data_IF_847568515110
#
_entry.id   IF_847568515110
#
_cell.length_a   1.000
_cell.length_b   1.000
_cell.length_c   1.000
_cell.angle_alpha   90.00
_cell.angle_beta   90.00
_cell.angle_gamma   90.00
#
_symmetry.space_group_name_H-M   'P 1'
#
loop_
_entity.id
_entity.type
_entity.pdbx_description
1 polymer ?
#
# COMPACT_ATOMS: atom_id res chain seq x y z
N UNK A 1 -24.99 12.74 -14.36
CA UNK A 1 -24.75 11.45 -14.20
C UNK A 1 -24.55 10.43 -15.61
N UNK A 2 -24.60 11.04 -16.60
CA UNK A 2 -24.49 10.68 -18.04
C UNK A 2 -22.75 10.30 -18.00
N UNK A 3 -22.06 10.93 -17.75
CA UNK A 3 -20.28 10.80 -18.05
C UNK A 3 -20.22 9.45 -17.64
N UNK A 4 -20.37 9.45 -15.88
CA UNK A 4 -20.22 8.25 -15.24
C UNK A 4 -20.66 6.84 -15.76
N UNK A 5 -22.07 7.13 -16.37
CA UNK A 5 -22.55 5.94 -16.47
C UNK A 5 -21.69 5.10 -18.06
N UNK A 6 -21.87 6.33 -19.09
CA UNK A 6 -20.98 6.28 -20.05
C UNK A 6 -19.40 5.62 -19.98
N UNK A 7 -18.58 5.49 -18.65
CA UNK A 7 -17.58 5.15 -18.97
C UNK A 7 -18.00 3.84 -18.27
N UNK A 8 -18.57 3.87 -17.13
CA UNK A 8 -18.88 2.30 -17.33
C UNK A 8 -19.11 1.38 -17.46
N UNK A 9 -19.88 2.04 -19.23
CA UNK A 9 -20.67 0.93 -20.03
C UNK A 9 -19.27 0.51 -21.01
N UNK A 10 -18.61 1.93 -21.30
CA UNK A 10 -17.57 1.17 -22.11
C UNK A 10 -16.60 0.43 -21.76
N UNK A 11 -16.23 0.24 -20.29
CA UNK A 11 -15.05 -0.29 -19.77
C UNK A 11 -15.92 -2.08 -20.18
N UNK A 12 -16.77 -2.03 -19.83
CA UNK A 12 -17.37 -3.67 -20.27
C UNK A 12 -17.35 -3.82 -21.92
N UNK A 13 -17.27 -2.97 -22.75
CA UNK A 13 -17.39 -3.07 -24.10
C UNK A 13 -16.12 -4.08 -24.71
N UNK A 14 -14.61 -2.91 -24.04
CA UNK A 14 -13.37 -3.43 -24.29
C UNK A 14 -13.18 -4.77 -23.63
N UNK A 15 -13.30 -5.67 -24.76
CA UNK A 15 -13.18 -7.33 -24.57
C UNK A 15 -11.73 -7.74 -23.41
N UNK A 16 -10.77 -6.50 -23.57
CA UNK A 16 -9.13 -6.70 -23.16
C UNK A 16 -9.49 -6.80 -21.72
N UNK A 17 -9.94 -5.28 -22.06
CA UNK A 17 -10.21 -4.85 -20.27
C UNK A 17 -11.13 -5.38 -19.48
N UNK A 18 -12.12 -6.23 -19.89
CA UNK A 18 -12.80 -7.09 -19.20
C UNK A 18 -12.45 -8.27 -18.51
N UNK A 19 -11.45 -8.85 -19.38
CA UNK A 19 -10.36 -10.05 -19.54
C UNK A 19 -9.94 -9.99 -18.46
N UNK A 20 -9.02 -8.95 -17.99
CA UNK A 20 -7.94 -8.54 -17.28
C UNK A 20 -9.06 -7.99 -16.12
N UNK A 21 -10.16 -7.08 -15.86
CA UNK A 21 -11.12 -6.80 -14.62
C UNK A 21 -11.52 -8.50 -13.92
N UNK A 22 -11.83 -9.50 -14.81
CA UNK A 22 -12.22 -10.41 -14.37
C UNK A 22 -11.28 -11.46 -14.02
N UNK A 23 -10.14 -11.57 -14.69
CA UNK A 23 -9.58 -12.10 -14.23
C UNK A 23 -8.56 -11.74 -12.60
N UNK A 24 -8.56 -10.49 -12.57
CA UNK A 24 -8.00 -9.71 -11.22
C UNK A 24 -8.87 -9.96 -10.28
N UNK A 25 -10.36 -10.04 -10.25
CA UNK A 25 -11.17 -9.83 -9.60
C UNK A 25 -11.48 -11.58 -9.03
N UNK A 26 -11.19 -12.70 -10.16
CA UNK A 26 -11.24 -14.16 -9.86
C UNK A 26 -10.21 -14.35 -9.11
N UNK A 27 -8.99 -13.59 -9.00
CA UNK A 27 -7.51 -13.87 -7.96
C UNK A 27 -7.87 -13.23 -6.45
N UNK A 28 -8.74 -12.14 -6.70
CA UNK A 28 -8.92 -11.61 -5.52
C UNK A 28 -10.06 -12.13 -4.35
N UNK A 29 -10.85 -13.38 -5.07
CA UNK A 29 -11.87 -13.88 -4.61
C UNK A 29 -11.26 -14.87 -3.83
N UNK A 30 -9.94 -15.33 -4.79
CA UNK A 30 -9.28 -16.92 -4.26
C UNK A 30 -8.44 -15.94 -2.63
N UNK A 31 -8.25 -14.86 -2.75
CA UNK A 31 -7.77 -14.46 -1.69
C UNK A 31 -8.58 -14.40 -0.71
N UNK A 32 -9.65 -14.49 -0.89
CA UNK A 32 -10.94 -14.15 0.19
C UNK A 32 -11.29 -15.28 0.87
N UNK A 33 -11.06 -16.35 -0.05
CA UNK A 33 -11.12 -17.51 0.47
C UNK A 33 -10.83 -18.21 1.54
N UNK A 34 -9.19 -18.02 0.80
CA UNK A 34 -8.09 -18.61 1.68
C UNK A 34 -8.01 -17.63 2.72
N UNK A 35 -8.31 -16.24 3.16
CA UNK A 35 -8.42 -15.81 4.54
C UNK A 35 -9.10 -16.16 5.39
N UNK A 36 -9.97 -17.26 5.23
CA UNK A 36 -11.19 -18.36 5.85
C UNK A 36 -10.91 -19.17 6.40
N UNK A 37 -10.00 -20.27 5.58
CA UNK A 37 -9.60 -21.52 5.52
C UNK A 37 -8.58 -21.52 6.77
N UNK A 38 -9.48 -22.15 7.97
CA UNK A 38 -8.05 -22.15 10.01
C UNK A 38 -7.52 -22.85 9.29
N UNK A 39 -6.05 -22.94 9.91
CA UNK A 39 -4.72 -23.81 9.79
C UNK A 39 -5.52 -25.02 10.81
N UNK A 40 -5.29 -26.26 10.31
CA UNK A 40 -5.56 -27.15 11.19
C UNK A 40 -5.36 -27.24 13.00
N UNK A 41 -5.81 -27.54 13.95
CA UNK A 41 -5.45 -27.70 15.41
C UNK A 41 -5.36 -26.41 15.88
N UNK A 42 -5.97 -25.16 15.45
CA UNK A 42 -6.32 -24.18 16.27
C UNK A 42 -7.59 -23.96 16.28
N UNK A 43 -8.03 -23.21 17.55
CA UNK A 43 -10.04 -22.45 17.59
C UNK A 43 -9.80 -21.44 17.41
N UNK A 44 -10.66 -21.66 15.79
CA UNK A 44 -11.03 -20.14 15.42
C UNK A 44 -11.52 -18.94 16.28
N UNK A 45 -12.71 -19.60 16.62
CA UNK A 45 -13.50 -19.04 17.39
C UNK A 45 -13.11 -18.55 18.58
N UNK A 46 -12.30 -18.73 19.58
CA UNK A 46 -11.65 -18.40 20.77
C UNK A 46 -10.49 -17.39 20.24
N UNK A 47 -9.58 -17.69 19.20
CA UNK A 47 -8.62 -16.75 19.09
C UNK A 47 -9.50 -15.46 18.43
N UNK A 48 -10.60 -15.73 18.20
CA UNK A 48 -11.48 -14.32 17.55
C UNK A 48 -12.12 -13.17 18.68
N UNK A 49 -12.54 -13.99 19.55
CA UNK A 49 -12.68 -13.41 20.51
C UNK A 49 -11.49 -12.54 21.70
N UNK A 50 -10.53 -13.46 21.50
CA UNK A 50 -9.28 -13.08 22.43
C UNK A 50 -8.98 -11.75 21.60
N UNK A 51 -8.91 -11.53 20.26
CA UNK A 51 -8.32 -10.84 19.82
C UNK A 51 -9.14 -9.38 19.75
N UNK A 52 -10.80 -9.78 19.65
CA UNK A 52 -11.69 -9.03 20.13
C UNK A 52 -11.86 -7.83 21.01
N UNK A 53 -11.17 -8.76 22.32
CA UNK A 53 -11.29 -8.55 23.54
C UNK A 53 -9.67 -7.45 23.63
N UNK A 54 -8.83 -8.28 23.29
CA UNK A 54 -7.34 -7.61 23.21
C UNK A 54 -6.86 -6.58 22.36
N UNK A 55 -7.87 -6.17 21.55
CA UNK A 55 -7.10 -5.82 19.98
C UNK A 55 -7.65 -4.26 19.80
N UNK A 56 -8.43 -3.63 21.12
CA UNK A 56 -8.58 -2.44 21.40
C UNK A 56 -7.28 -1.20 21.30
N UNK A 57 -5.95 -1.75 21.67
CA UNK A 57 -5.15 -1.23 22.03
C UNK A 57 -3.43 -2.45 21.27
N UNK A 58 -3.87 -3.24 20.66
CA UNK A 58 -2.49 -3.98 20.07
C UNK A 58 -2.54 -3.68 18.73
N UNK A 59 -1.05 -3.53 18.67
CA UNK A 59 -0.42 -3.27 17.21
C UNK A 59 -1.12 -5.19 16.38
N UNK A 60 -1.36 -6.14 16.82
CA UNK A 60 -2.11 -7.41 15.98
C UNK A 60 -3.18 -6.79 15.83
N UNK A 61 -4.16 -5.82 16.51
CA UNK A 61 -5.55 -5.55 15.79
C UNK A 61 -5.19 -4.93 14.07
N UNK A 62 -4.41 -3.88 14.08
CA UNK A 62 -3.83 -3.08 12.64
C UNK A 62 -3.21 -4.28 11.62
N UNK A 63 -2.72 -5.34 12.77
CA UNK A 63 -2.03 -6.21 11.54
C UNK A 63 -3.01 -7.21 10.84
N UNK A 64 -3.65 -7.62 11.59
CA UNK A 64 -4.62 -8.13 11.25
C UNK A 64 -5.82 -7.40 10.34
N UNK A 65 -6.43 -6.62 10.28
CA UNK A 65 -6.64 -5.43 9.02
C UNK A 65 -5.96 -5.23 8.29
N UNK A 66 -4.75 -5.22 8.34
CA UNK A 66 -4.16 -5.26 6.99
C UNK A 66 -4.24 -6.77 6.37
N UNK A 67 -4.78 -7.64 6.86
CA UNK A 67 -4.38 -8.84 6.33
C UNK A 67 -6.09 -9.56 5.78
N UNK A 68 -6.53 -8.41 6.00
CA UNK A 68 -7.90 -8.75 5.95
C UNK A 68 -8.97 -9.76 6.97
N UNK A 69 -8.84 -9.55 8.01
CA UNK A 69 -9.25 -10.70 9.13
C UNK A 69 -8.58 -11.90 9.02
N UNK A 70 -7.61 -12.35 8.07
CA UNK A 70 -7.19 -13.56 8.01
C UNK A 70 -5.71 -13.98 9.78
N UNK A 71 -5.81 -13.23 10.28
CA UNK A 71 -4.83 -13.35 11.57
C UNK A 71 -5.91 -14.23 12.78
N UNK A 72 -7.18 -12.92 12.73
CA UNK A 72 -7.97 -13.32 13.57
C UNK A 72 -8.76 -14.88 13.26
N UNK A 73 -8.65 -15.06 12.21
CA UNK A 73 -9.14 -16.66 12.25
C UNK A 73 -7.96 -17.41 11.88
N UNK A 74 -7.28 -17.47 12.60
CA UNK A 74 -5.47 -18.07 12.11
C UNK A 74 -6.16 -18.71 10.81
N UNK A 75 -6.02 -17.90 9.60
CA UNK A 75 -6.01 -18.66 8.80
C UNK A 75 -4.69 -18.78 7.83
N UNK A 76 -4.57 -19.52 7.21
CA UNK A 76 -3.82 -20.26 6.01
C UNK A 76 -2.61 -19.24 5.42
N UNK A 77 -3.55 -17.64 4.98
CA UNK A 77 -2.70 -16.50 4.98
C UNK A 77 -3.03 -15.30 6.04
N UNK A 78 -2.99 -16.02 7.12
CA UNK A 78 -2.71 -15.20 8.23
C UNK A 78 -1.19 -14.12 8.59
N UNK A 79 -0.35 -14.34 7.48
CA UNK A 79 0.72 -13.43 7.36
C UNK A 79 0.87 -12.62 6.12
N UNK A 80 -0.39 -12.59 5.63
CA UNK A 80 -0.21 -12.03 4.31
C UNK A 80 0.54 -11.57 3.24
N UNK A 81 0.65 -10.66 2.95
CA UNK A 81 1.80 -10.08 1.99
C UNK A 81 2.90 -9.42 2.58
N UNK A 82 3.02 -9.46 3.96
CA UNK A 82 3.56 -8.32 4.90
C UNK A 82 5.06 -8.69 4.73
N UNK A 83 5.11 -10.40 4.83
CA UNK A 83 6.84 -10.45 4.70
C UNK A 83 7.70 -10.20 3.04
N UNK A 84 6.54 -10.40 2.23
CA UNK A 84 7.06 -9.58 1.05
C UNK A 84 7.14 -8.42 0.69
N UNK A 85 6.41 -7.56 1.55
CA UNK A 85 6.63 -6.25 1.33
C UNK A 85 8.18 -5.85 2.19
N UNK A 86 8.44 -6.28 3.50
CA UNK A 86 9.68 -6.25 4.20
C UNK A 86 11.05 -6.47 3.46
N UNK A 87 10.42 -8.01 2.76
CA UNK A 87 11.76 -8.53 1.72
C UNK A 87 12.38 -7.16 0.36
N UNK A 88 10.63 -7.07 0.12
CA UNK A 88 11.20 -6.09 -0.55
C UNK A 88 11.96 -4.92 -0.54
N UNK A 89 11.37 -4.15 0.99
CA UNK A 89 12.18 -3.01 1.32
C UNK A 89 13.91 -3.17 1.48
N UNK A 90 13.61 -4.13 2.09
CA UNK A 90 15.45 -4.50 2.21
C UNK A 90 15.97 -4.76 0.98
N UNK A 91 15.88 -5.13 0.08
CA UNK A 91 16.47 -5.14 -1.47
C UNK A 91 16.59 -3.96 -1.75
N UNK A 92 15.67 -3.18 -1.81
CA UNK A 92 15.87 -1.43 -2.36
C UNK A 92 16.14 -0.95 -1.20
N UNK A 93 16.34 -0.90 -0.28
CA UNK A 93 17.64 -0.18 0.60
C UNK A 93 18.98 -1.06 0.37
N UNK A 94 19.27 -2.00 0.23
CA UNK A 94 20.11 -2.65 -0.47
C UNK A 94 20.75 -1.56 -1.81
N UNK A 95 19.79 -1.64 -2.66
CA UNK A 95 19.58 -1.25 -4.04
C UNK A 95 20.37 0.19 -3.64
N UNK A 96 20.17 0.89 -2.72
CA UNK A 96 21.07 2.40 -2.56
C UNK A 96 21.83 2.13 -1.70
N UNK A 97 22.34 1.61 -1.35
CA UNK A 97 24.06 1.42 -0.55
C UNK A 97 24.87 0.32 -0.52
N UNK A 98 24.46 -0.52 -1.71
CA UNK A 98 24.75 -1.71 -2.17
C UNK A 98 25.54 -1.46 -3.72
N UNK A 99 26.70 -1.36 -3.87
CA UNK A 99 26.97 -1.15 -5.46
C UNK A 99 26.62 -2.11 -6.63
N UNK A 100 26.52 -3.63 -6.06
CA UNK A 100 25.99 -4.48 -6.83
C UNK A 100 24.66 -4.88 -6.78
N UNK A 101 23.72 -4.22 -5.80
CA UNK A 101 22.50 -4.17 -6.21
C UNK A 101 22.16 -2.90 -7.10
N UNK A 102 22.79 -1.30 -6.83
CA UNK A 102 22.88 -0.47 -7.52
C UNK A 102 22.86 -0.80 -9.53
N UNK A 103 23.71 -1.45 -9.33
CA UNK A 103 24.29 -1.95 -11.00
C UNK A 103 23.08 -2.99 -11.69
N UNK A 104 22.84 -3.89 -10.79
CA UNK A 104 21.51 -4.89 -10.87
C UNK A 104 20.16 -3.64 -11.57
N UNK A 105 19.80 -2.48 -10.79
CA UNK A 105 18.85 -1.66 -11.27
C UNK A 105 19.09 -1.43 -12.60
N UNK A 106 19.91 -0.77 -12.85
CA UNK A 106 20.44 -0.19 -13.90
C UNK A 106 20.57 -1.22 -15.21
N UNK A 107 20.45 -2.39 -15.18
CA UNK A 107 20.85 -3.61 -16.04
C UNK A 107 19.64 -3.79 -16.66
N UNK A 108 18.28 -3.21 -16.57
CA UNK A 108 16.64 -3.16 -16.92
C UNK A 108 16.11 -4.84 -17.20
N UNK A 109 16.13 -5.01 -17.66
CA UNK A 109 14.89 -6.36 -17.79
C UNK A 109 15.73 -7.55 -16.74
N UNK A 110 17.10 -8.00 -17.31
CA UNK A 110 17.35 -8.46 -16.33
C UNK A 110 17.92 -8.83 -14.77
N UNK A 111 18.25 -7.44 -14.71
CA UNK A 111 18.76 -7.06 -13.62
C UNK A 111 17.39 -6.84 -12.99
N UNK A 112 16.23 -6.56 -13.13
CA UNK A 112 15.28 -6.56 -12.26
C UNK A 112 14.49 -8.17 -11.76
N UNK A 113 14.35 -9.29 -13.17
CA UNK A 113 14.47 -10.21 -12.68
C UNK A 113 14.98 -11.11 -11.81
N UNK A 114 16.50 -10.44 -11.93
CA UNK A 114 17.29 -10.72 -10.47
C UNK A 114 16.85 -10.38 -9.15
N UNK A 115 16.64 -8.81 -9.06
CA UNK A 115 16.32 -8.55 -8.00
C UNK A 115 14.60 -9.01 -7.62
N UNK A 116 13.46 -9.46 -8.62
CA UNK A 116 12.07 -9.63 -7.90
C UNK A 116 12.70 -11.39 -7.11
N UNK A 117 13.93 -12.30 -7.86
CA UNK A 117 14.42 -13.52 -7.07
C UNK A 117 15.08 -13.44 -5.99
N UNK A 118 15.76 -12.62 -5.59
CA UNK A 118 16.39 -12.59 -4.51
C UNK A 118 15.24 -11.34 -3.19
N UNK A 119 14.45 -11.05 -3.77
CA UNK A 119 13.05 -10.60 -2.74
C UNK A 119 12.08 -11.80 -2.48
N UNK A 120 12.23 -12.65 -3.57
CA UNK A 120 11.38 -14.04 -3.33
C UNK A 120 11.89 -14.28 -2.29
N UNK A 121 13.52 -14.92 -2.43
CA UNK A 121 14.32 -15.70 -0.98
C UNK A 121 14.15 -14.77 0.02
N UNK A 122 14.31 -13.13 -0.26
CA UNK A 122 14.04 -12.87 1.02
C UNK A 122 12.73 -12.62 1.99
N UNK A 123 11.14 -13.31 1.20
CA UNK A 123 10.33 -13.59 1.70
C UNK A 123 10.06 -14.63 1.80
N UNK A 124 10.66 -15.55 1.43
CA UNK A 124 10.89 -17.16 2.31
C UNK A 124 11.57 -17.08 3.79
N UNK A 125 12.32 -16.42 3.70
CA UNK A 125 13.62 -16.54 4.94
C UNK A 125 12.65 -15.52 5.68
N UNK A 126 12.24 -14.38 5.68
CA UNK A 126 11.47 -13.34 6.66
C UNK A 126 10.40 -14.32 6.70
N UNK A 127 9.11 -14.48 5.72
CA UNK A 127 7.90 -15.82 5.84
C UNK A 127 8.16 -16.64 7.45
N UNK A 128 9.64 -17.24 6.81
CA UNK A 128 10.24 -18.37 8.17
C UNK A 128 9.70 -18.13 9.42
N UNK A 129 10.63 -17.01 9.61
CA UNK A 129 10.51 -16.21 11.04
C UNK A 129 9.56 -15.43 11.43
N UNK A 130 8.43 -14.91 10.59
CA UNK A 130 7.41 -14.51 11.21
C UNK A 130 6.42 -15.71 11.37
N UNK A 131 6.40 -16.82 10.60
CA UNK A 131 5.52 -17.97 10.80
C UNK A 131 6.06 -18.70 12.38
N UNK A 132 7.41 -18.68 12.80
CA UNK A 132 7.80 -19.09 13.57
C UNK A 132 7.28 -18.41 14.96
N UNK A 133 7.33 -16.91 14.78
CA UNK A 133 6.74 -16.09 15.66
C UNK A 133 5.59 -16.31 16.45
N UNK A 134 4.65 -16.13 15.17
CA UNK A 134 3.00 -16.41 15.30
C UNK A 134 2.55 -17.85 16.02
N UNK A 135 3.17 -18.96 15.65
CA UNK A 135 3.42 -19.81 16.24
C UNK A 135 3.46 -20.26 17.74
N UNK A 136 4.30 -19.33 17.74
CA UNK A 136 5.12 -19.83 19.45
C UNK A 136 3.83 -19.13 20.02
N UNK A 137 3.39 -17.27 19.94
CA UNK A 137 2.30 -16.76 20.29
C UNK A 137 1.30 -17.66 20.75
N UNK A 138 0.53 -18.28 19.64
CA UNK A 138 -0.61 -19.40 18.69
C UNK A 138 -0.56 -19.94 20.60
N UNK A 139 0.61 -20.78 20.24
CA UNK A 139 0.68 -22.03 21.73
C UNK A 139 1.21 -21.36 23.16
N UNK A 140 1.70 -20.17 23.66
CA UNK A 140 1.39 -19.49 24.64
C UNK A 140 -0.05 -18.69 24.83
N UNK A 141 -1.02 -18.51 24.28
CA UNK A 141 -1.71 -17.47 23.80
C UNK A 141 -3.51 -18.44 24.64
N UNK A 142 -3.84 -18.10 25.81
CA UNK A 142 -4.92 -18.44 26.79
C UNK A 142 -6.26 -17.57 26.81
N UNK A 143 -7.42 -18.26 26.53
CA UNK A 143 -8.14 -17.44 26.75
C UNK A 143 -9.38 -17.90 27.37
N UNK A 144 -9.52 -17.21 28.70
CA UNK A 144 -10.46 -17.44 29.95
C UNK A 144 -9.79 -18.90 30.48
N UNK A 145 -8.73 -19.15 30.72
CA UNK A 145 -7.91 -20.42 30.88
C UNK A 145 -8.25 -21.75 29.77
N UNK A 146 -8.81 -21.26 28.88
CA UNK A 146 -8.88 -22.32 28.15
C UNK A 146 -7.45 -21.71 26.89
N UNK A 147 -6.53 -23.35 26.83
CA UNK A 147 -5.63 -22.56 25.49
C UNK A 147 -6.19 -22.88 24.00
N UNK A 148 -5.78 -21.66 23.30
CA UNK A 148 -6.20 -21.80 21.65
C UNK A 148 -6.01 -22.92 20.64
N UNK A 149 -4.50 -23.03 21.48
CA UNK A 149 -4.08 -25.10 20.87
C UNK A 149 -4.26 -25.74 21.90
N UNK A 150 -5.38 -27.09 21.38
CA UNK A 150 -5.36 -27.49 22.48
C UNK A 150 -4.34 -28.91 22.73
N UNK A 151 -3.80 -28.99 24.05
CA UNK A 151 -2.97 -29.80 24.65
C UNK A 151 -2.20 -31.05 24.01
N UNK A 152 -3.60 -31.63 23.57
CA UNK A 152 -3.04 -32.74 23.00
C UNK A 152 -2.61 -32.33 21.51
N UNK A 153 -2.39 -31.77 20.81
CA UNK A 153 -2.10 -31.06 19.43
C UNK A 153 -0.75 -30.00 19.70
N UNK A 154 -0.20 -29.75 20.85
CA UNK A 154 0.65 -28.81 21.30
C UNK A 154 1.80 -29.86 21.02
N UNK A 155 2.92 -29.60 20.00
CA UNK A 155 3.87 -30.71 19.66
C UNK A 155 5.04 -29.96 18.40
N UNK A 156 5.89 -30.46 18.36
CA UNK A 156 6.79 -29.71 17.52
C UNK A 156 6.38 -30.41 15.93
N UNK A 157 5.51 -31.20 15.96
CA UNK A 157 4.80 -31.62 14.66
C UNK A 157 3.95 -30.67 14.57
N UNK A 158 2.73 -29.64 15.47
CA UNK A 158 1.88 -28.46 15.05
C UNK A 158 2.56 -27.37 14.99
N UNK A 159 3.99 -27.13 15.43
CA UNK A 159 4.57 -25.92 15.04
C UNK A 159 5.43 -26.18 13.84
N UNK A 160 5.95 -27.16 13.47
CA UNK A 160 6.59 -27.04 11.84
C UNK A 160 5.40 -27.56 10.68
N UNK A 161 4.53 -27.84 11.09
CA UNK A 161 3.17 -27.71 10.02
C UNK A 161 2.84 -26.63 10.07
N UNK A 162 2.27 -26.10 11.03
CA UNK A 162 1.25 -24.38 11.27
C UNK A 162 2.72 -23.63 10.23
N UNK A 163 3.87 -23.92 10.95
CA UNK A 163 5.26 -22.88 10.02
C UNK A 163 5.30 -23.01 9.15
N UNK A 164 4.83 -24.27 8.42
CA UNK A 164 5.19 -24.40 7.13
C UNK A 164 3.90 -23.88 5.79
N UNK A 165 2.83 -24.25 6.73
CA UNK A 165 1.31 -24.11 5.83
C UNK A 165 1.14 -22.10 5.79
N UNK A 166 2.05 -21.95 7.09
CA UNK A 166 1.61 -19.85 6.85
C UNK A 166 3.22 -19.56 5.90
N UNK A 167 4.05 -20.31 5.71
CA UNK A 167 5.47 -19.82 4.96
C UNK A 167 4.42 -19.97 3.41
N UNK A 168 4.02 -21.00 2.93
CA UNK A 168 3.77 -21.67 1.82
C UNK A 168 2.52 -20.74 1.06
N UNK A 169 1.18 -20.23 2.37
CA UNK A 169 0.58 -19.63 2.38
C UNK A 169 0.56 -17.79 1.70
N UNK A 170 1.85 -17.54 2.51
CA UNK A 170 2.43 -15.76 2.16
C UNK A 170 3.13 -16.23 0.71
N UNK A 171 3.52 -17.39 0.36
CA UNK A 171 4.51 -17.52 -0.90
C UNK A 171 3.87 -17.24 -2.16
N UNK A 172 2.03 -18.00 -1.57
CA UNK A 172 1.03 -18.42 -2.68
C UNK A 172 0.38 -17.19 -3.12
N UNK A 173 0.25 -15.95 -1.77
CA UNK A 173 -0.26 -14.89 -1.95
C UNK A 173 0.61 -13.68 -2.70
N UNK A 174 1.58 -13.76 -2.70
CA UNK A 174 2.78 -12.91 -3.55
C UNK A 174 2.50 -13.71 -4.77
N UNK A 175 2.69 -14.96 -5.16
CA UNK A 175 2.80 -15.44 -6.84
C UNK A 175 1.25 -14.87 -7.16
N UNK A 176 -0.22 -14.86 -6.53
CA UNK A 176 -1.37 -14.17 -6.82
C UNK A 176 -1.23 -12.40 -7.09
N UNK A 177 -0.53 -11.86 -6.51
CA UNK A 177 0.06 -10.64 -5.97
C UNK A 177 0.85 -10.51 -7.74
N UNK A 178 1.56 -10.90 -7.98
CA UNK A 178 2.50 -10.81 -9.48
C UNK A 178 1.71 -11.35 -10.85
N UNK A 179 0.93 -12.03 -10.28
CA UNK A 179 -0.23 -12.67 -11.68
C UNK A 179 -0.97 -11.24 -12.25
N UNK A 180 -2.00 -11.14 -11.02
CA UNK A 180 -2.37 -9.88 -11.35
C UNK A 180 -1.74 -8.86 -11.61
N UNK A 181 -0.61 -8.49 -11.49
CA UNK A 181 0.28 -7.74 -11.93
C UNK A 181 0.68 -7.84 -13.63
N UNK A 182 0.80 -8.91 -13.51
CA UNK A 182 1.57 -9.06 -15.34
C UNK A 182 0.06 -9.44 -16.06
N UNK A 183 -1.00 -9.89 -15.67
CA UNK A 183 -2.24 -10.16 -16.14
C UNK A 183 -3.38 -9.25 -15.96
N UNK A 184 -3.72 -8.69 -14.89
CA UNK A 184 -4.93 -8.23 -14.13
C UNK A 184 -4.18 -6.57 -14.73
N UNK A 185 -4.92 -5.92 -14.12
CA UNK A 185 -5.02 -4.36 -14.11
C UNK A 185 -4.96 -4.22 -12.51
N UNK A 186 -3.98 -2.89 -12.53
CA UNK A 186 -3.22 -2.37 -11.14
C UNK A 186 -2.11 -3.10 -10.79
N UNK A 187 -1.48 -2.69 -9.39
CA UNK A 187 -0.38 -3.67 -8.64
C UNK A 187 -1.34 -4.11 -7.71
N UNK A 188 -0.59 -5.24 -8.42
CA UNK A 188 -1.57 -7.05 -7.87
C UNK A 188 -1.54 -7.09 -5.73
N UNK A 189 0.04 -6.20 -5.75
CA UNK A 189 0.48 -6.66 -4.33
C UNK A 189 -0.54 -5.25 -3.21
N UNK A 190 -0.69 -4.62 -4.07
CA UNK A 190 -1.52 -3.17 -3.09
C UNK A 190 -3.04 -3.69 -3.66
N UNK A 191 -3.30 -4.53 -4.80
CA UNK A 191 -4.80 -4.78 -4.79
C UNK A 191 -5.34 -5.63 -3.49
N UNK A 192 -4.53 -6.66 -3.34
CA UNK A 192 -4.52 -7.18 -2.14
C UNK A 192 -4.57 -6.93 -0.85
N UNK A 193 -4.03 -5.98 -0.40
CA UNK A 193 -3.99 -5.15 1.17
C UNK A 193 -5.17 -4.14 0.66
N UNK A 194 -6.07 -3.93 -0.45
CA UNK A 194 -6.84 -2.79 -0.89
C UNK A 194 -8.14 -3.93 -0.42
N UNK A 195 -8.19 -5.07 -0.96
CA UNK A 195 -9.56 -5.82 -0.84
C UNK A 195 -9.19 -6.54 0.69
N UNK A 196 -7.95 -6.63 1.13
CA UNK A 196 -8.15 -6.59 2.95
C UNK A 196 -9.06 -5.79 3.45
N UNK A 197 -8.41 -4.86 3.85
CA UNK A 197 -8.72 -3.41 4.30
C UNK A 197 -10.60 -3.20 4.25
N UNK A 198 -10.85 -2.98 2.84
CA UNK A 198 -12.34 -2.53 2.14
C UNK A 198 -13.15 -3.78 2.75
N UNK A 199 -12.69 -5.12 2.87
CA UNK A 199 -13.53 -6.25 3.35
C UNK A 199 -14.13 -6.04 5.26
N UNK A 200 -13.26 -5.30 5.14
CA UNK A 200 -13.99 -4.70 7.22
C UNK A 200 -14.40 -3.68 7.32
N UNK A 201 -14.89 -2.78 6.20
CA UNK A 201 -15.13 -1.62 6.37
C UNK A 201 -16.50 -1.77 6.68
N UNK A 202 -17.52 -2.60 6.12
CA UNK A 202 -18.84 -3.11 6.68
C UNK A 202 -19.20 -3.48 7.90
N UNK A 203 -17.93 -4.17 8.46
CA UNK A 203 -18.16 -4.64 10.09
C UNK A 203 -17.65 -3.70 10.92
N UNK A 204 -17.07 -2.80 10.52
CA UNK A 204 -16.70 -1.39 11.56
C UNK A 204 -17.96 -0.54 11.54
N UNK A 205 -18.66 -0.23 10.42
CA UNK A 205 -19.58 0.68 10.32
C UNK A 205 -20.95 -0.18 11.21
N UNK A 206 -21.16 -1.28 11.28
CA UNK A 206 -22.19 -1.82 12.04
C UNK A 206 -21.35 -1.94 13.29
N UNK A 207 -20.47 -2.29 13.77
CA UNK A 207 -19.90 -2.06 15.13
C UNK A 207 -20.32 -0.25 15.93
N UNK A 208 -20.03 0.29 14.53
CA UNK A 208 -20.63 1.99 14.88
C UNK A 208 -21.56 1.91 15.65
N UNK A 209 -22.75 1.70 14.12
CA UNK A 209 -24.18 1.77 14.54
C UNK A 209 -24.81 1.10 15.74
N UNK A 210 -24.24 -0.57 16.40
CA UNK A 210 -24.70 -0.73 17.50
C UNK A 210 -24.54 0.36 19.03
N UNK A 211 -23.25 1.00 18.87
CA UNK A 211 -23.32 1.86 19.92
C UNK A 211 -24.20 3.03 20.09
N UNK A 212 -24.40 3.45 18.31
CA UNK A 212 -25.50 4.69 18.85
C UNK A 212 -26.63 3.73 18.67
N UNK A 213 -27.03 2.56 18.71
CA UNK A 213 -28.47 1.98 18.64
C UNK A 213 -28.36 1.50 20.19
N UNK A 214 -27.70 1.49 21.03
CA UNK A 214 -27.08 0.81 22.19
C UNK A 214 -27.24 2.01 23.33
N UNK A 215 -27.44 3.38 23.06
CA UNK A 215 -27.47 4.51 23.61
C UNK A 215 -25.93 4.76 24.24
N UNK A 216 -25.18 4.70 23.93
CA UNK A 216 -23.65 4.57 24.57
C UNK A 216 -23.22 5.48 23.90
N UNK A 217 -23.45 6.28 22.36
CA UNK A 217 -23.32 7.32 21.67
C UNK A 217 -24.53 7.98 21.19
N UNK A 218 -24.43 9.30 21.15
CA UNK A 218 -25.18 9.95 20.50
C UNK A 218 -25.59 9.93 18.88
N UNK A 219 -26.29 10.00 18.02
CA UNK A 219 -26.69 9.75 16.69
C UNK A 219 -25.53 11.18 16.25
N UNK A 220 -26.05 12.54 16.77
CA UNK A 220 -25.67 13.82 16.82
C UNK A 220 -23.88 13.96 15.90
N UNK A 221 -23.02 13.13 17.27
CA UNK A 221 -21.82 12.89 17.06
C UNK A 221 -20.89 11.69 16.11
N UNK A 222 -22.41 11.06 16.05
CA UNK A 222 -22.27 10.10 15.32
C UNK A 222 -21.83 10.69 13.36
N UNK A 223 -23.07 11.63 13.04
CA UNK A 223 -23.03 12.43 12.30
C UNK A 223 -22.25 13.25 12.09
N UNK A 224 -21.56 13.95 12.51
CA UNK A 224 -20.41 15.09 12.64
C UNK A 224 -18.85 14.06 12.58
N UNK A 225 -18.63 12.80 13.20
CA UNK A 225 -17.77 11.91 12.59
C UNK A 225 -17.82 11.29 11.17
N UNK A 226 -18.63 10.90 11.22
CA UNK A 226 -19.09 10.75 9.36
C UNK A 226 -18.88 11.76 7.98
N UNK A 227 -18.87 13.01 8.82
CA UNK A 227 -18.81 14.56 7.67
C UNK A 227 -17.51 14.27 8.29
N UNK A 228 -17.18 14.12 8.95
CA UNK A 228 -15.18 14.82 9.42
C UNK A 228 -14.79 13.33 8.47
N UNK A 229 -14.71 12.68 8.77
CA UNK A 229 -14.19 11.19 7.54
C UNK A 229 -14.78 11.86 6.25
N UNK A 230 -15.81 12.07 5.64
CA UNK A 230 -15.51 12.73 3.89
C UNK A 230 -14.66 14.13 3.92
N UNK A 231 -14.37 14.46 4.56
CA UNK A 231 -13.69 15.55 4.82
C UNK A 231 -11.95 15.37 4.77
N UNK A 232 -12.03 14.54 5.60
CA UNK A 232 -9.92 13.65 5.36
C UNK A 232 -10.33 13.05 4.45
N UNK A 233 -11.03 12.16 3.69
CA UNK A 233 -11.13 11.61 2.63
C UNK A 233 -10.69 12.92 1.50
N UNK A 234 -11.74 13.59 1.12
CA UNK A 234 -11.35 14.92 0.62
C UNK A 234 -9.88 15.41 0.10
N UNK A 235 -9.53 15.81 1.41
CA UNK A 235 -8.31 16.37 1.74
C UNK A 235 -6.99 15.33 1.28
N UNK A 236 -7.29 13.74 1.37
CA UNK A 236 -6.23 12.89 1.15
C UNK A 236 -5.73 13.06 -0.79
N UNK A 237 -7.73 12.89 -0.98
CA UNK A 237 -7.57 12.86 -2.77
C UNK A 237 -6.78 13.99 -3.34
N UNK A 238 -6.91 15.69 -2.90
CA UNK A 238 -6.39 16.51 -3.11
C UNK A 238 -4.84 16.62 -2.98
N UNK A 239 -4.71 16.00 -1.46
CA UNK A 239 -2.87 15.62 -1.57
C UNK A 239 -2.28 15.04 -2.66
N UNK A 240 -3.17 13.63 -3.24
CA UNK A 240 -2.48 12.52 -3.61
C UNK A 240 -2.62 12.86 -5.63
N UNK A 241 -3.38 13.52 -5.78
CA UNK A 241 -3.59 14.67 -6.96
C UNK A 241 -3.21 15.59 -6.81
N UNK A 242 -2.44 16.01 -6.17
CA UNK A 242 -2.13 17.32 -6.11
C UNK A 242 -0.68 17.64 -6.79
N UNK A 243 -0.43 18.06 -8.13
CA UNK A 243 1.11 18.59 -8.92
C UNK A 243 0.99 19.60 -9.26
N UNK A 244 2.96 20.06 -8.79
CA UNK A 244 3.15 21.15 -9.52
C UNK A 244 3.35 21.46 -10.97
N UNK A 245 3.07 21.89 -11.66
CA UNK A 245 3.41 22.24 -13.52
C UNK A 245 4.85 22.78 -13.62
N UNK A 246 5.81 22.05 -14.01
CA UNK A 246 6.89 23.36 -14.41
C UNK A 246 7.02 23.68 -16.19
N UNK A 247 7.24 24.68 -16.43
CA UNK A 247 6.77 25.03 -17.83
C UNK A 247 8.12 24.50 -18.64
N UNK A 248 7.91 24.14 -19.44
CA UNK A 248 9.10 23.46 -20.24
C UNK A 248 9.02 23.65 -22.27
N UNK A 249 9.86 24.43 -22.40
CA UNK A 249 9.87 25.29 -23.61
C UNK A 249 10.77 24.29 -24.80
N UNK A 250 10.10 24.04 -26.14
CA UNK A 250 10.84 23.18 -27.08
C UNK A 250 11.24 24.28 -28.02
N UNK A 251 12.93 24.24 -28.35
CA UNK A 251 12.79 24.92 -29.66
C UNK A 251 12.06 24.86 -30.71
N UNK A 252 11.36 25.89 -31.36
CA UNK A 252 10.81 25.75 -32.67
C UNK A 252 12.32 24.98 -34.07
N UNK A 253 11.81 23.67 -34.73
CA UNK A 253 12.00 23.30 -35.78
C UNK A 253 11.87 23.70 -37.18
N UNK A 254 12.45 24.52 -38.30
CA UNK A 254 11.76 24.56 -39.48
C UNK A 254 12.12 23.85 -40.36
N UNK A 255 11.09 22.22 -40.82
CA UNK A 255 11.53 21.56 -41.68
C UNK A 255 10.95 22.15 -42.88
N UNK A 256 11.61 22.74 -43.75
CA UNK A 256 11.18 23.35 -45.25
C UNK A 256 10.36 24.35 -44.96
N UNK A 257 9.34 24.11 -45.44
CA UNK A 257 8.02 25.65 -45.04
C UNK A 257 7.37 25.05 -43.95
N UNK A 258 7.46 24.01 -43.11
CA UNK A 258 6.57 23.64 -41.82
C UNK A 258 7.13 23.75 -40.67
N UNK A 259 6.72 25.10 -39.60
CA UNK A 259 7.24 25.06 -38.25
C UNK A 259 7.03 23.99 -37.42
N UNK A 260 7.73 23.14 -37.22
CA UNK A 260 7.30 22.24 -35.85
C UNK A 260 8.08 22.53 -34.42
N UNK A 261 7.41 22.81 -33.26
CA UNK A 261 7.70 22.72 -31.71
C UNK A 261 7.36 24.37 -31.83
N UNK A 262 7.42 24.83 -30.68
CA UNK A 262 7.32 26.01 -29.85
C UNK A 262 6.16 26.03 -29.63
N UNK A 263 5.33 24.98 -28.31
CA UNK A 263 4.74 25.13 -27.98
C UNK A 263 5.36 24.45 -26.50
N UNK A 264 4.87 25.18 -25.41
CA UNK A 264 5.25 25.05 -23.88
C UNK A 264 4.31 23.85 -23.50
N UNK A 265 4.93 22.68 -22.86
CA UNK A 265 4.65 21.38 -22.52
C UNK A 265 5.15 21.71 -20.83
N UNK A 266 4.28 21.03 -19.92
CA UNK A 266 4.40 21.05 -18.83
C UNK A 266 4.84 19.85 -18.38
N UNK A 267 5.93 20.11 -17.08
CA UNK A 267 6.27 18.35 -16.26
C UNK A 267 5.39 18.03 -14.80
N UNK A 268 4.67 17.76 -14.63
CA UNK A 268 3.77 17.20 -13.78
C UNK A 268 4.40 16.96 -12.74
N UNK A 269 4.98 17.67 -11.89
CA UNK A 269 5.86 17.19 -9.87
C UNK A 269 4.49 16.89 -8.99
N UNK A 270 4.18 15.44 -8.93
CA UNK A 270 3.53 15.22 -8.55
C UNK A 270 3.67 15.76 -6.70
N UNK A 271 2.92 16.13 -5.60
CA UNK A 271 3.46 16.30 -4.34
C UNK A 271 3.30 15.40 -3.59
N UNK A 272 3.07 14.18 -3.80
CA UNK A 272 3.12 12.75 -3.15
C UNK A 272 3.38 11.93 -4.49
N UNK A 273 4.92 12.13 -4.95
CA UNK A 273 5.53 11.26 -6.21
C UNK A 273 5.80 9.79 -5.46
N UNK A 274 6.10 9.76 -4.27
CA UNK A 274 6.09 8.25 -3.56
C UNK A 274 5.61 7.87 -3.93
N UNK A 275 3.92 8.12 -3.85
CA UNK A 275 2.41 7.17 -3.37
C UNK A 275 2.45 6.52 -1.99
N UNK A 276 1.99 5.53 -2.35
CA UNK A 276 1.43 5.17 -1.10
C UNK A 276 2.70 3.98 -0.64
N UNK A 277 3.24 4.02 -1.10
CA UNK A 277 4.81 3.04 -0.78
C UNK A 277 5.96 3.40 0.41
N UNK A 278 5.57 4.83 1.25
CA UNK A 278 6.39 5.53 1.75
C UNK A 278 5.93 4.64 3.11
N UNK A 279 4.45 4.85 3.38
CA UNK A 279 3.67 4.55 3.96
C UNK A 279 3.31 3.47 4.51
N UNK A 280 3.67 2.05 3.48
CA UNK A 280 3.48 0.94 3.63
C UNK A 280 4.56 0.20 3.92
N UNK A 281 5.87 0.87 3.79
CA UNK A 281 7.28 0.58 4.30
C UNK A 281 7.38 1.09 5.87
N UNK A 282 6.99 2.62 6.25
CA UNK A 282 6.89 2.31 7.48
C UNK A 282 6.35 1.71 8.60
N UNK A 283 5.24 1.43 7.93
CA UNK A 283 4.32 0.51 8.89
C UNK A 283 5.16 -1.22 8.95
N UNK A 284 5.35 -1.90 7.67
CA UNK A 284 6.25 -2.83 7.20
C UNK A 284 7.37 -3.02 8.80
N UNK A 285 8.74 -1.58 8.95
CA UNK A 285 9.50 -1.74 10.28
C UNK A 285 8.80 -1.69 11.44
N UNK A 286 7.62 -0.69 11.46
CA UNK A 286 7.15 -0.64 12.57
C UNK A 286 6.18 -2.22 13.17
N UNK A 287 6.46 -3.19 12.44
CA UNK A 287 6.15 -4.37 12.58
C UNK A 287 7.29 -5.24 13.17
N UNK A 288 8.35 -4.72 12.84
CA UNK A 288 9.86 -5.53 13.06
C UNK A 288 9.74 -6.01 14.88
N UNK A 289 9.57 -4.94 15.64
CA UNK A 289 9.30 -4.40 17.09
C UNK A 289 8.57 -5.50 17.35
N UNK A 290 7.67 -6.01 17.51
CA UNK A 290 6.33 -6.57 17.39
C UNK A 290 6.43 -8.21 17.32
N UNK A 291 7.31 -8.16 16.41
CA UNK A 291 7.97 -9.60 16.14
C UNK A 291 8.51 -9.99 16.92
N UNK A 292 9.56 -9.27 17.55
CA UNK A 292 10.82 -9.67 18.85
C UNK A 292 10.12 -9.78 19.57
N UNK A 293 8.87 -8.79 19.96
CA UNK A 293 8.38 -9.18 21.21
C UNK A 293 7.40 -10.19 21.42
N UNK A 294 7.38 -10.99 19.78
CA UNK A 294 6.23 -12.04 20.05
C UNK A 294 7.15 -13.52 20.65
N UNK A 295 8.58 -13.40 20.80
CA UNK A 295 9.51 -14.60 20.60
C UNK A 295 9.61 -14.55 22.55
N UNK A 296 9.26 -13.43 23.09
CA UNK A 296 9.28 -13.18 24.24
C UNK A 296 8.50 -12.99 25.20
N UNK A 297 7.16 -13.80 25.03
CA UNK A 297 5.87 -13.74 25.42
C UNK A 297 5.96 -13.41 27.45
N UNK A 298 7.06 -14.06 27.82
CA UNK A 298 7.09 -14.35 29.34
C UNK A 298 7.65 -13.25 30.05
N UNK A 299 8.44 -12.42 29.60
CA UNK A 299 9.33 -11.41 29.80
C UNK A 299 8.45 -10.14 30.71
N UNK A 300 8.26 -9.58 31.49
CA UNK A 300 7.28 -8.26 31.76
C UNK A 300 8.38 -7.54 31.49
N UNK A 301 9.43 -6.92 31.14
CA UNK A 301 10.04 -6.07 30.27
C UNK A 301 9.69 -5.54 29.09
N UNK A 302 9.56 -6.95 27.86
CA UNK A 302 9.36 -7.05 26.62
C UNK A 302 7.58 -6.53 26.52
N UNK A 303 7.03 -6.77 27.39
CA UNK A 303 5.63 -6.86 27.93
C UNK A 303 5.19 -5.13 27.66
N UNK A 304 6.20 -4.57 29.11
CA UNK A 304 5.91 -3.45 29.30
C UNK A 304 6.48 -2.54 27.74
N UNK A 305 7.17 -2.70 27.17
CA UNK A 305 7.94 -1.94 26.12
C UNK A 305 6.92 -2.29 25.00
N UNK A 306 6.26 -3.35 24.85
CA UNK A 306 4.85 -3.35 24.05
C UNK A 306 3.47 -2.73 23.66
N UNK A 307 3.06 -2.93 25.33
CA UNK A 307 1.72 -1.49 25.51
C UNK A 307 2.37 -0.39 25.71
N UNK A 308 3.36 0.09 26.39
CA UNK A 308 3.41 1.41 26.63
C UNK A 308 4.57 2.32 25.55
N UNK A 309 5.17 1.72 25.14
CA UNK A 309 6.10 2.05 24.14
C UNK A 309 5.51 1.97 22.82
N UNK A 310 5.21 0.40 22.46
CA UNK A 310 4.90 0.71 21.19
C UNK A 310 3.26 -0.54 20.58
N UNK A 311 2.83 0.29 21.63
CA UNK A 311 1.28 0.10 21.61
C UNK A 311 0.88 1.38 20.94
N UNK A 312 -0.62 0.70 19.98
CA UNK A 312 -0.79 1.39 18.74
C UNK A 312 -1.31 2.84 19.61
N UNK A 313 -1.77 3.09 20.29
CA UNK A 313 -2.43 4.14 21.18
C UNK A 313 -1.46 4.90 21.91
N UNK A 314 -0.95 4.87 21.63
CA UNK A 314 0.44 5.34 22.62
C UNK A 314 1.23 6.29 21.36
N UNK A 315 1.40 7.75 22.15
CA UNK A 315 2.03 8.95 21.82
C UNK A 315 3.50 8.98 20.91
N UNK A 316 4.19 7.82 21.88
CA UNK A 316 6.06 7.45 20.75
C UNK A 316 5.69 6.51 20.04
N UNK A 317 4.65 5.47 19.71
CA UNK A 317 4.26 5.02 18.46
C UNK A 317 3.73 6.16 17.19
N UNK A 318 3.18 6.97 17.72
CA UNK A 318 2.93 7.83 16.82
C UNK A 318 3.80 8.36 16.21
N UNK A 319 4.50 9.32 17.36
CA UNK A 319 6.06 10.14 17.15
C UNK A 319 7.08 9.42 15.81
N UNK A 320 7.18 8.02 16.09
CA UNK A 320 8.43 7.49 15.39
C UNK A 320 7.63 7.05 14.40
N UNK A 321 6.63 6.85 14.35
CA UNK A 321 6.08 6.65 13.19
C UNK A 321 5.79 7.48 11.78
N UNK A 322 5.50 8.30 12.53
CA UNK A 322 5.35 10.07 11.56
C UNK A 322 7.11 10.46 11.01
N UNK A 323 7.90 10.42 11.77
CA UNK A 323 9.08 10.45 11.39
C UNK A 323 9.56 9.46 10.70
N UNK A 324 9.47 8.10 10.39
CA UNK A 324 9.71 6.99 9.38
C UNK A 324 8.73 7.03 7.99
N UNK A 325 7.62 7.75 8.51
CA UNK A 325 6.99 7.64 7.21
C UNK A 325 7.81 9.36 6.00
N UNK A 326 8.38 10.47 7.03
CA UNK A 326 8.79 11.52 6.43
C UNK A 326 9.92 11.00 5.88
N UNK A 327 10.74 9.83 6.68
CA UNK A 327 11.94 9.56 6.10
C UNK A 327 11.88 8.56 4.68
N UNK A 328 10.65 7.92 4.74
CA UNK A 328 10.55 6.88 3.60
C UNK A 328 9.98 7.94 2.26
N UNK A 329 9.02 9.14 2.77
CA UNK A 329 8.75 9.64 1.94
C UNK A 329 10.06 10.18 0.94
N UNK A 330 10.92 10.76 1.55
CA UNK A 330 12.39 11.80 1.28
C UNK A 330 12.90 10.38 0.58
N UNK A 331 13.21 8.99 1.29
CA UNK A 331 13.80 8.14 0.35
C UNK A 331 13.56 7.76 -0.44
N UNK A 332 12.22 7.49 -0.86
CA UNK A 332 11.18 6.94 -1.69
C UNK A 332 11.30 8.02 -3.39
N UNK A 333 11.30 8.92 -2.59
CA UNK A 333 11.01 10.03 -3.80
C UNK A 333 12.58 10.50 -4.66
N UNK A 334 13.74 10.46 -3.79
CA UNK A 334 15.16 10.76 -3.99
C UNK A 334 14.78 9.12 -4.67
N UNK A 335 14.71 8.01 -4.90
CA UNK A 335 14.80 6.56 -5.68
C UNK A 335 13.94 6.70 -6.88
N UNK A 336 12.71 6.81 -6.72
CA UNK A 336 11.81 6.70 -7.83
C UNK A 336 11.85 8.14 -8.96
N UNK A 337 12.53 9.43 -8.52
CA UNK A 337 12.78 10.23 -9.40
C UNK A 337 14.09 10.63 -9.54
N UNK A 338 14.76 10.45 -10.75
CA UNK A 338 16.38 11.31 -10.93
C UNK A 338 15.73 12.28 -11.32
N UNK A 339 16.40 13.11 -10.42
CA UNK A 339 16.50 15.01 -11.56
C UNK A 339 17.63 14.41 -12.61
N UNK A 340 18.24 14.15 -12.70
CA UNK A 340 19.60 14.32 -13.51
C UNK A 340 19.13 13.73 -14.94
N UNK A 341 18.52 12.09 -14.79
CA UNK A 341 18.31 11.72 -16.24
C UNK A 341 16.78 12.77 -16.68
N UNK A 342 16.26 13.37 -15.66
CA UNK A 342 15.06 14.22 -16.60
C UNK A 342 16.00 15.33 -16.96
N UNK A 343 16.63 16.25 -16.27
CA UNK A 343 17.57 16.87 -16.93
C UNK A 343 18.44 17.06 -18.36
N UNK A 344 18.82 15.70 -18.37
CA UNK A 344 19.88 15.03 -19.43
C UNK A 344 18.69 14.83 -20.88
N UNK A 345 17.58 14.26 -20.20
CA UNK A 345 16.65 13.83 -21.41
C UNK A 345 15.97 14.97 -22.03
N UNK A 346 15.62 16.07 -21.19
CA UNK A 346 15.28 17.18 -22.05
C UNK A 346 16.21 18.12 -22.62
N UNK A 347 17.25 18.19 -22.16
CA UNK A 347 18.63 18.60 -22.88
C UNK A 347 18.73 18.01 -24.46
N UNK A 348 18.80 16.64 -24.35
CA UNK A 348 18.80 15.80 -25.78
C UNK A 348 17.30 15.89 -26.62
N UNK A 349 16.51 16.15 -25.89
CA UNK A 349 15.30 16.34 -26.89
C UNK A 349 14.95 18.40 -27.11
N UNK A 350 16.19 18.59 -26.99
CA UNK A 350 16.25 20.15 -27.36
C UNK A 350 15.14 21.10 -26.43
N UNK A 351 14.50 20.79 -25.04
CA UNK A 351 13.78 21.61 -23.97
C UNK A 351 14.14 22.02 -23.17
N UNK A 352 13.68 22.89 -22.80
CA UNK A 352 14.45 24.00 -21.74
C UNK A 352 13.36 24.80 -20.65
N UNK A 353 13.49 25.16 -19.67
CA UNK A 353 12.95 25.54 -18.82
C UNK A 353 13.25 27.24 -18.51
N UNK A 354 12.47 27.97 -19.08
CA UNK A 354 12.97 29.53 -19.29
C UNK A 354 13.44 30.25 -17.68
N UNK A 355 14.67 30.70 -18.32
CA UNK A 355 15.44 31.41 -17.34
C UNK A 355 16.31 30.40 -16.91
N UNK A 356 16.26 29.58 -17.16
CA UNK A 356 17.35 28.21 -16.65
C UNK A 356 18.28 27.48 -17.63
N UNK A 357 19.73 27.95 -17.67
CA UNK A 357 20.36 27.48 -18.39
C UNK A 357 20.39 25.55 -18.35
N UNK A 358 20.15 24.71 -19.47
CA UNK A 358 20.13 23.38 -19.82
C UNK A 358 21.25 22.66 -19.09
N UNK A 359 21.05 20.93 -18.79
CA UNK A 359 22.30 20.87 -17.87
C UNK A 359 21.66 20.42 -16.26
N UNK A 360 23.00 20.58 -15.85
CA UNK A 360 23.63 20.89 -14.43
C UNK A 360 22.21 21.63 -13.42
N UNK A 361 22.00 22.94 -14.14
CA UNK A 361 21.12 24.12 -13.23
C UNK A 361 19.89 23.45 -13.35
N UNK A 362 19.19 22.84 -14.92
CA UNK A 362 17.77 22.51 -14.68
C UNK A 362 18.19 20.97 -13.67
N UNK A 363 18.70 20.52 -13.52
CA UNK A 363 18.83 19.20 -12.71
C UNK A 363 18.76 19.84 -10.99
N UNK A 364 19.19 20.69 -10.76
CA UNK A 364 19.44 21.35 -9.82
C UNK A 364 18.27 22.13 -8.77
N UNK A 365 17.41 22.70 -10.28
CA UNK A 365 16.00 23.50 -10.05
C UNK A 365 15.04 22.59 -9.97
N UNK A 366 14.96 21.12 -10.21
CA UNK A 366 13.98 20.51 -10.35
C UNK A 366 14.48 19.91 -9.04
N UNK A 367 15.63 19.80 -8.58
CA UNK A 367 15.54 19.12 -7.13
C UNK A 367 15.03 19.71 -6.11
N UNK A 368 15.61 21.19 -6.05
CA UNK A 368 14.63 21.88 -5.46
C UNK A 368 13.51 22.24 -5.01
N UNK A 369 13.09 22.38 -6.32
CA UNK A 369 11.41 22.19 -5.97
C UNK A 369 10.83 20.82 -5.34
N UNK A 370 11.21 19.68 -6.25
CA UNK A 370 11.39 18.28 -5.72
C UNK A 370 10.68 18.24 -3.96
N UNK A 371 12.20 18.53 -3.66
CA UNK A 371 12.68 18.82 -2.02
C UNK A 371 11.50 19.75 -1.79
N UNK A 372 11.50 20.63 -2.06
CA UNK A 372 10.50 21.90 -0.90
C UNK A 372 8.81 21.39 -1.21
N UNK A 373 8.73 20.45 -2.56
CA UNK A 373 6.87 19.84 -2.74
C UNK A 373 6.95 18.36 -1.89
N UNK A 374 7.95 17.85 -1.38
CA UNK A 374 7.80 16.84 -0.87
C UNK A 374 7.63 16.89 1.09
N UNK A 375 8.22 17.67 1.66
CA UNK A 375 8.16 18.60 2.49
C UNK A 375 6.76 18.65 3.31
N UNK A 376 6.26 19.61 2.43
CA UNK A 376 4.56 19.36 3.30
C UNK A 376 3.45 18.21 2.91
N UNK A 377 4.20 17.39 1.52
CA UNK A 377 3.54 16.35 1.30
C UNK A 377 4.00 15.40 2.62
N UNK A 378 5.34 14.99 2.86
CA UNK A 378 5.48 14.41 4.13
C UNK A 378 4.40 14.76 5.14
N UNK A 379 4.45 15.76 5.61
CA UNK A 379 3.94 15.92 6.80
C UNK A 379 2.62 16.18 7.16
N UNK A 380 1.84 16.00 5.91
CA UNK A 380 0.76 15.89 5.52
C UNK A 380 -0.04 14.58 5.45
N UNK A 381 0.76 13.70 5.15
CA UNK A 381 0.90 11.88 4.71
C UNK A 381 1.14 11.60 6.58
N UNK A 382 1.57 12.14 7.31
CA UNK A 382 2.22 11.78 8.59
C UNK A 382 1.32 11.83 9.27
N UNK A 383 0.50 13.12 9.35
CA UNK A 383 -0.45 13.83 9.85
C UNK A 383 -1.68 13.09 9.95
N UNK A 384 -2.30 12.45 8.63
CA UNK A 384 -3.23 11.79 8.43
C UNK A 384 -3.19 10.43 8.80
N UNK A 385 -1.93 9.76 9.06
CA UNK A 385 -1.51 8.23 9.51
C UNK A 385 -1.53 8.86 10.92
N UNK A 386 -1.57 9.76 11.46
CA UNK A 386 -1.85 9.75 13.32
C UNK A 386 -3.22 10.13 13.64
N UNK A 387 -3.95 10.39 12.62
CA UNK A 387 -5.26 10.79 13.11
C UNK A 387 -6.37 9.59 13.53
N UNK A 388 -6.23 8.19 13.02
CA UNK A 388 -6.70 7.23 13.77
C UNK A 388 -6.59 7.01 15.33
N UNK A 389 -4.99 7.42 15.81
CA UNK A 389 -4.96 7.38 17.11
C UNK A 389 -5.46 8.24 18.08
N UNK A 390 -5.77 9.58 17.56
CA UNK A 390 -6.31 10.81 17.92
C UNK A 390 -7.87 10.26 17.80
N UNK A 391 -8.66 9.85 17.25
CA UNK A 391 -9.87 9.30 16.80
C UNK A 391 -10.90 7.74 18.11
N UNK A 392 -9.56 7.37 18.00
CA UNK A 392 -9.63 6.45 19.53
C UNK A 392 -9.78 6.89 20.69
N UNK A 393 -8.80 7.97 21.02
CA UNK A 393 -8.93 9.67 22.06
C UNK A 393 -10.17 9.82 22.28
N UNK A 394 -10.89 9.76 21.20
CA UNK A 394 -11.98 10.86 21.00
C UNK A 394 -13.39 9.71 21.24
N UNK A 395 -13.34 8.32 21.44
CA UNK A 395 -14.25 7.35 21.74
C UNK A 395 -14.40 6.82 20.34
N UNK A 396 -14.42 7.27 19.15
CA UNK A 396 -14.22 6.35 18.06
C UNK A 396 -13.74 4.79 18.30
N UNK A 397 -14.63 3.73 17.54
CA UNK A 397 -14.26 2.27 17.94
C UNK A 397 -12.61 2.24 16.79
N UNK A 398 -11.63 1.25 17.60
CA UNK A 398 -10.45 1.16 16.88
C UNK A 398 -10.99 0.58 15.54
N UNK A 399 -11.93 -0.36 15.29
CA UNK A 399 -12.11 -0.75 13.52
C UNK A 399 -12.09 0.21 12.85
N UNK A 400 -13.41 1.58 13.17
CA UNK A 400 -13.91 2.59 12.32
C UNK A 400 -12.67 3.73 12.56
N UNK A 401 -11.93 3.23 13.62
CA UNK A 401 -11.14 4.90 13.54
C UNK A 401 -9.75 4.83 12.73
N UNK A 402 -9.64 3.26 12.39
CA UNK A 402 -8.36 2.98 11.10
C UNK A 402 -9.04 3.37 9.78
N UNK A 403 -10.23 3.79 9.88
CA UNK A 403 -10.60 3.99 8.20
C UNK A 403 -10.41 5.57 7.87
N UNK A 404 -10.86 6.49 9.00
CA UNK A 404 -10.74 7.57 9.12
C UNK A 404 -9.07 8.64 8.83
N UNK A 405 -8.34 7.77 8.76
CA UNK A 405 -6.77 8.23 8.49
C UNK A 405 -6.17 7.03 8.26
N UNK A 406 -4.33 6.92 8.87
CA UNK A 406 -3.25 6.27 8.90
C UNK A 406 -3.22 5.72 7.51
N UNK A 407 -2.70 4.16 7.87
CA UNK A 407 -2.31 3.62 6.22
C UNK A 407 -3.32 2.91 5.57
N UNK A 408 -4.66 2.20 5.87
CA UNK A 408 -5.65 2.34 5.77
C UNK A 408 -6.26 3.06 4.49
N UNK A 409 -6.71 4.30 4.83
CA UNK A 409 -7.28 5.64 4.41
C UNK A 409 -6.57 5.50 3.13
N UNK A 410 -5.03 6.03 2.80
CA UNK A 410 -4.20 6.42 1.95
C UNK A 410 -4.02 5.18 0.97
N UNK A 411 -4.00 4.11 1.90
CA UNK A 411 -3.93 2.62 0.80
C UNK A 411 -5.12 2.77 0.10
N UNK A 412 -6.25 3.03 0.26
CA UNK A 412 -7.79 2.57 -0.19
C UNK A 412 -7.52 3.72 -0.85
N UNK A 413 -7.38 4.67 -0.92
CA UNK A 413 -7.71 6.21 -1.86
C UNK A 413 -6.26 6.17 -3.07
N UNK A 414 -4.99 5.84 -2.38
CA UNK A 414 -3.62 5.69 -3.41
C UNK A 414 -4.25 4.08 -4.41
N UNK A 415 -4.34 3.41 -4.31
CA UNK A 415 -4.60 1.70 -4.66
C UNK A 415 -6.02 2.31 -5.97
N UNK A 416 -6.60 2.92 -5.21
CA UNK A 416 -8.29 3.43 -6.14
C UNK A 416 -7.73 4.26 -7.16
N UNK A 417 -7.00 5.17 -7.18
CA UNK A 417 -6.78 6.15 -7.85
C UNK A 417 -5.70 5.69 -9.09
N UNK A 418 -4.60 5.04 -8.30
CA UNK A 418 -3.98 4.01 -8.90
C UNK A 418 -4.64 3.56 -10.38
N UNK A 419 -4.92 2.36 -10.24
CA UNK A 419 -6.10 1.44 -10.80
C UNK A 419 -6.57 2.21 -11.55
N UNK A 420 -7.57 3.36 -11.20
CA UNK A 420 -8.43 4.50 -12.34
C UNK A 420 -7.52 4.69 -13.02
N UNK A 421 -6.50 5.38 -13.10
CA UNK A 421 -5.65 5.47 -13.79
C UNK A 421 -5.11 4.89 -15.09
N UNK A 422 -4.87 3.56 -14.63
CA UNK A 422 -4.39 2.68 -15.39
C UNK A 422 -5.67 2.44 -16.44
N UNK A 423 -6.74 2.26 -15.90
CA UNK A 423 -8.59 1.94 -16.53
C UNK A 423 -8.17 2.89 -17.76
N UNK A 424 -8.41 4.18 -17.11
CA UNK A 424 -8.33 5.58 -18.20
C UNK A 424 -7.50 5.86 -19.09
N UNK A 425 -5.93 5.28 -19.07
CA UNK A 425 -5.27 5.03 -19.92
C UNK A 425 -5.53 3.78 -21.01
N UNK A 426 -6.04 2.96 -20.38
CA UNK A 426 -6.30 1.78 -21.59
C UNK A 426 -7.49 1.96 -22.34
N UNK A 427 -8.24 2.85 -21.87
CA UNK A 427 -9.50 3.41 -22.56
C UNK A 427 -8.83 4.66 -23.64
N UNK A 428 -7.90 5.18 -23.31
CA UNK A 428 -7.81 6.23 -23.96
C UNK A 428 -6.92 5.45 -25.43
N UNK A 429 -6.01 4.64 -24.89
CA UNK A 429 -5.07 4.36 -26.14
C UNK A 429 -5.90 3.79 -27.01
N UNK A 430 -6.79 2.47 -26.68
CA UNK A 430 -7.85 1.87 -27.49
C UNK A 430 -8.97 3.20 -28.54
N UNK A 431 -9.08 4.56 -27.99
CA UNK A 431 -9.62 5.23 -28.64
C UNK A 431 -9.10 6.13 -30.03
N UNK A 432 -7.25 5.33 -29.19
CA UNK A 432 -6.47 6.14 -30.80
C UNK A 432 -6.57 5.16 -32.03
N UNK A 433 -6.63 4.08 -31.71
CA UNK A 433 -6.65 2.98 -32.41
C UNK A 433 -7.76 2.52 -33.15
N UNK A 434 -9.18 2.71 -32.75
CA UNK A 434 -10.51 3.32 -33.43
C UNK A 434 -10.36 4.35 -34.32
N UNK A 435 -9.69 5.46 -34.29
CA UNK A 435 -9.63 6.88 -35.35
C UNK A 435 -8.31 6.06 -36.47
N UNK A 436 -7.11 5.59 -36.05
CA UNK A 436 -6.65 5.03 -36.83
C UNK A 436 -7.08 3.99 -37.97
N UNK A 437 -7.80 2.98 -37.30
CA UNK A 437 -8.62 1.66 -38.16
C UNK A 437 -9.81 2.69 -39.12
N UNK A 438 -10.25 3.24 -38.66
CA UNK A 438 -11.54 4.19 -39.53
C UNK A 438 -10.78 5.35 -40.56
N UNK A 439 -9.73 5.36 -40.45
CA UNK A 439 -9.13 6.39 -41.57
C UNK A 439 -8.51 6.14 -42.18
N UNK A 440 -9.25 6.00 -43.49
CA UNK A 440 -9.46 5.72 -44.91
C UNK A 440 -8.28 6.87 -45.18
N UNK A 441 -7.01 6.82 -45.53
CA UNK A 441 -6.46 7.99 -45.57
C UNK A 441 -6.74 8.18 -47.27
N UNK A 442 -7.66 8.93 -47.61
CA UNK A 442 -8.25 9.30 -49.15
C UNK A 442 -6.73 10.27 -49.71
N UNK A 443 -5.44 9.44 -49.87
CA UNK A 443 -4.67 10.09 -50.60
C UNK A 443 -5.22 10.93 -52.05
N UNK A 444 -5.38 11.89 -51.61
CA UNK A 444 -5.58 13.41 -52.78
C UNK A 444 -4.56 13.32 -53.50
N UNK A 445 -4.27 12.92 -54.92
CA UNK A 445 -3.50 13.40 -56.41
C UNK A 445 -3.71 14.34 -56.25
#
# INVERSE_FOLDING_TARGET
MSKLTETFTNIFKIQELRERLFFTTLLLIIVRIGSHITVPGVDAVLLADTIKKSSENTLFGLYDLFVGGAFSHAAIFALGIMPYISASIVIQLLGAVVPYFAKLQKEGEEGRKKITQYTRYGTVAISLMQATGVVAKLMSTTTSGIPIVPEAVRGFGFYLSTTIILTTGTMFMMWLGEQITERGIGNGISLIIFIGIVARFPNALLDEFQLVRGGTRNLIVELVILVLMGFIVAGVVLITQGTRRIPVQYAKRVVGRKVYGGVTQYIPLRVNTAGVMPIIFAQSIMFVPQIIFSFFPNSEFMNELSTNWFGYSSWTYSFVYALMIIFFTYFYTAIAFNPKDVADNMKKQGGFIPGIRPGTHTSEFVDNILTKITLPGSIALAAIAILPTMMIKMGVTPGFASFFGGTSLLIVVGVALDTLQQVESHLLMRHYDGFMKSGKLRGRR
#
